data_IF_791781810925
#
_entry.id   IF_791781810925
#
_cell.length_a   1.000
_cell.length_b   1.000
_cell.length_c   1.000
_cell.angle_alpha   90.00
_cell.angle_beta   90.00
_cell.angle_gamma   90.00
#
_symmetry.space_group_name_H-M   'P 1'
#
loop_
_entity.id
_entity.type
_entity.pdbx_description
1 polymer ?
#
# COMPACT_ATOMS: atom_id res chain seq x y z
N UNK A 1 -21.63 -18.00 10.33
CA UNK A 1 -21.15 -16.68 9.59
C UNK A 1 -19.63 -17.09 9.07
N UNK A 2 -18.88 -16.50 7.98
CA UNK A 2 -17.25 -17.15 8.42
C UNK A 2 -16.94 -16.19 9.27
N UNK A 3 -16.03 -16.73 9.78
CA UNK A 3 -14.91 -15.93 11.05
C UNK A 3 -14.35 -14.85 10.50
N UNK A 4 -14.76 -13.66 10.65
CA UNK A 4 -13.83 -12.37 10.48
C UNK A 4 -12.27 -12.96 10.84
N UNK A 5 -11.58 -13.19 9.70
CA UNK A 5 -10.14 -13.20 10.11
C UNK A 5 -9.44 -11.95 9.75
N UNK A 6 -9.15 -11.42 10.95
CA UNK A 6 -8.68 -10.22 11.34
C UNK A 6 -7.41 -9.96 10.66
N UNK A 7 -7.22 -9.13 9.61
CA UNK A 7 -5.99 -8.63 8.59
C UNK A 7 -4.72 -8.71 9.29
N UNK A 8 -4.23 -10.06 8.94
CA UNK A 8 -2.47 -10.02 9.46
C UNK A 8 -1.84 -8.87 9.12
N UNK A 9 -1.90 -7.83 9.45
CA UNK A 9 -0.71 -6.83 9.20
C UNK A 9 0.38 -7.12 9.53
N UNK A 10 1.55 -6.61 7.99
CA UNK A 10 2.73 -6.95 8.15
C UNK A 10 3.71 -6.27 9.58
N UNK A 11 5.11 -6.92 9.52
CA UNK A 11 5.87 -6.05 10.61
C UNK A 11 6.58 -5.02 9.52
N UNK A 12 6.27 -3.59 9.84
CA UNK A 12 6.95 -2.62 8.97
C UNK A 12 8.38 -2.42 9.52
N UNK A 13 9.25 -2.58 8.43
CA UNK A 13 10.76 -2.20 8.37
C UNK A 13 11.12 -0.87 8.05
N UNK A 14 12.05 -0.73 8.43
CA UNK A 14 12.75 0.76 8.21
C UNK A 14 13.61 0.31 7.03
N UNK A 15 14.25 1.46 6.42
CA UNK A 15 15.38 1.03 5.00
C UNK A 15 16.61 0.75 5.94
N UNK A 16 17.08 0.44 6.86
CA UNK A 16 17.35 -0.18 7.37
C UNK A 16 17.63 -1.69 7.90
N UNK A 17 16.53 -2.01 7.38
CA UNK A 17 16.02 -3.45 7.61
C UNK A 17 15.30 -3.66 9.28
N UNK A 18 15.55 -2.70 9.60
CA UNK A 18 15.01 -2.66 11.70
C UNK A 18 13.58 -2.69 11.83
N UNK A 19 12.70 -3.31 12.41
CA UNK A 19 11.54 -3.11 12.82
C UNK A 19 10.95 -1.64 12.66
N UNK A 20 9.96 -0.69 12.46
CA UNK A 20 9.54 0.21 13.11
C UNK A 20 9.17 -0.25 14.73
N UNK A 21 9.39 0.44 15.04
CA UNK A 21 9.09 0.27 16.60
C UNK A 21 8.21 1.03 17.52
N UNK A 22 7.71 2.43 16.81
CA UNK A 22 6.91 3.37 17.59
C UNK A 22 5.47 2.94 17.05
N UNK A 23 4.71 2.60 18.03
CA UNK A 23 3.71 1.86 18.10
C UNK A 23 2.56 3.12 17.43
N UNK A 24 2.43 3.90 17.41
CA UNK A 24 1.50 5.25 16.45
C UNK A 24 1.72 5.12 15.03
N UNK A 25 3.09 5.14 15.03
CA UNK A 25 3.31 4.81 13.25
C UNK A 25 2.71 3.48 12.71
N UNK A 26 2.89 2.32 13.65
CA UNK A 26 2.56 1.04 12.92
C UNK A 26 0.80 0.89 13.24
N UNK A 27 0.29 1.95 13.89
CA UNK A 27 -1.23 1.66 13.90
C UNK A 27 -1.83 2.36 13.11
N UNK A 28 -1.18 4.02 12.65
CA UNK A 28 -1.17 4.75 11.23
C UNK A 28 -1.36 3.94 9.65
N UNK A 29 0.33 2.99 9.90
CA UNK A 29 0.55 2.22 8.47
C UNK A 29 -0.60 1.12 8.49
N UNK A 30 -1.16 0.54 9.76
CA UNK A 30 -2.21 -0.65 9.53
C UNK A 30 -3.54 0.25 9.24
N UNK A 31 -4.03 0.80 9.53
CA UNK A 31 -5.32 1.84 9.39
C UNK A 31 -5.41 1.94 7.64
N UNK A 32 -4.22 2.84 7.19
CA UNK A 32 -4.11 3.40 5.75
C UNK A 32 -4.06 1.62 5.38
N UNK A 33 -3.81 0.81 5.39
CA UNK A 33 -3.69 -0.69 5.17
C UNK A 33 -5.38 -1.05 4.92
N UNK A 34 -5.88 -0.95 6.14
CA UNK A 34 -7.11 -1.25 6.01
C UNK A 34 -8.10 -0.61 4.91
N UNK A 35 -7.86 0.89 4.78
CA UNK A 35 -8.36 1.70 4.21
C UNK A 35 -8.46 1.23 2.63
N UNK A 36 -7.05 1.00 2.19
CA UNK A 36 -6.73 0.82 0.71
C UNK A 36 -7.73 -0.74 0.60
N UNK A 37 -7.95 -2.02 1.53
CA UNK A 37 -7.99 -2.92 1.43
C UNK A 37 -9.33 -2.51 1.01
N UNK A 38 -10.13 -1.83 1.54
CA UNK A 38 -11.74 -1.70 1.81
C UNK A 38 -12.30 -1.37 0.18
N UNK A 39 -10.97 0.06 0.06
CA UNK A 39 -11.41 0.48 -1.15
C UNK A 39 -10.71 -0.62 -2.31
N UNK A 40 -10.06 -1.22 -2.33
CA UNK A 40 -9.85 -2.08 -3.31
C UNK A 40 -10.40 -3.05 -3.58
N UNK A 41 -11.62 -3.25 -2.62
CA UNK A 41 -13.07 -4.41 -2.36
C UNK A 41 -13.82 -4.10 -3.02
N UNK A 42 -14.39 -2.70 -2.85
CA UNK A 42 -15.08 -1.64 -3.02
C UNK A 42 -15.17 -2.07 -4.80
N UNK A 43 -14.14 -1.14 -5.49
CA UNK A 43 -13.74 -1.25 -7.14
C UNK A 43 -13.75 -2.56 -7.18
N UNK A 44 -13.24 -3.54 -6.81
CA UNK A 44 -13.38 -4.93 -7.85
C UNK A 44 -14.85 -5.60 -7.63
N UNK A 45 -15.54 -5.18 -6.58
CA UNK A 45 -17.25 -5.69 -6.37
C UNK A 45 -17.75 -4.79 -7.66
N UNK A 46 -17.57 -3.78 -7.66
CA UNK A 46 -18.49 -2.82 -8.75
C UNK A 46 -18.11 -2.98 -10.26
N UNK A 47 -16.60 -3.42 -10.15
CA UNK A 47 -16.19 -3.86 -11.66
C UNK A 47 -16.64 -5.30 -12.54
N UNK A 48 -17.05 -6.37 -11.12
CA UNK A 48 -18.07 -7.35 -11.29
C UNK A 48 -19.06 -7.32 -11.47
N UNK A 49 -19.46 -6.57 -10.55
CA UNK A 49 -20.85 -6.17 -11.09
C UNK A 49 -21.49 -5.47 -12.05
N UNK A 50 -20.90 -5.16 -12.56
CA UNK A 50 -20.68 -4.00 -14.04
C UNK A 50 -20.56 -5.36 -15.45
N UNK A 51 -20.12 -6.66 -15.13
CA UNK A 51 -19.55 -7.21 -16.22
C UNK A 51 -18.29 -7.82 -16.18
N UNK A 52 -16.94 -6.72 -15.77
CA UNK A 52 -15.71 -7.25 -16.34
C UNK A 52 -15.15 -8.92 -15.35
N UNK A 53 -14.15 -8.82 -16.14
CA UNK A 53 -13.32 -10.48 -15.83
C UNK A 53 -12.88 -10.29 -14.47
N UNK A 54 -13.00 -10.61 -13.46
CA UNK A 54 -12.24 -10.31 -11.71
C UNK A 54 -10.43 -10.49 -12.29
N UNK A 55 -9.76 -11.16 -13.16
CA UNK A 55 -8.87 -11.56 -13.22
C UNK A 55 -8.13 -10.27 -14.14
N UNK A 56 -8.88 -9.66 -14.62
CA UNK A 56 -7.98 -8.52 -15.50
C UNK A 56 -8.40 -7.41 -14.76
N UNK A 57 -9.50 -7.23 -13.90
CA UNK A 57 -9.45 -6.00 -12.52
C UNK A 57 -8.13 -6.22 -11.74
N UNK A 58 -8.39 -7.36 -11.18
CA UNK A 58 -6.95 -8.06 -9.97
C UNK A 58 -5.59 -7.16 -10.87
N UNK A 59 -5.09 -7.60 -11.83
CA UNK A 59 -4.43 -7.56 -12.39
C UNK A 59 -3.95 -5.81 -12.85
N UNK A 60 -5.47 -5.19 -12.92
CA UNK A 60 -5.09 -3.57 -12.84
C UNK A 60 -4.68 -3.24 -11.91
N UNK A 61 -5.49 -3.24 -10.94
CA UNK A 61 -5.30 -2.93 -9.14
C UNK A 61 -3.85 -2.75 -9.14
N UNK A 62 -3.34 -4.37 -9.57
CA UNK A 62 -1.47 -4.66 -9.08
C UNK A 62 -1.00 -3.35 -9.95
N UNK A 63 -1.53 -3.52 -10.85
CA UNK A 63 -0.70 -2.06 -11.72
C UNK A 63 -0.67 -0.86 -11.50
N UNK A 64 -1.63 -0.43 -10.64
CA UNK A 64 -1.89 0.95 -9.95
C UNK A 64 -0.61 0.66 -8.88
N UNK A 65 -0.98 -0.02 -7.91
CA UNK A 65 0.39 -0.48 -6.92
C UNK A 65 1.94 -0.55 -7.37
N UNK A 66 2.27 -0.92 -8.22
CA UNK A 66 2.87 -0.75 -9.08
C UNK A 66 3.79 0.16 -9.56
N UNK A 67 2.94 1.37 -10.15
CA UNK A 67 2.91 2.42 -10.58
C UNK A 67 3.42 3.41 -9.39
N UNK A 68 2.63 3.14 -8.48
CA UNK A 68 3.43 4.50 -7.32
C UNK A 68 5.12 4.58 -7.48
N UNK A 69 4.99 6.29 -7.48
CA UNK A 69 6.27 6.38 -7.25
C UNK A 69 6.40 7.52 -5.61
N UNK A 70 7.67 7.38 -5.32
CA UNK A 70 8.52 7.37 -4.11
C UNK A 70 9.03 8.73 -4.33
N UNK A 71 8.47 9.92 -3.88
CA UNK A 71 8.99 11.05 -4.36
C UNK A 71 9.83 11.68 -3.20
N UNK A 72 10.66 11.25 -2.58
CA UNK A 72 12.03 10.70 -1.54
C UNK A 72 12.95 10.12 -2.21
N UNK A 73 12.81 9.81 -3.32
CA UNK A 73 14.06 8.95 -3.99
C UNK A 73 14.86 10.09 -4.89
N UNK A 74 14.53 11.32 -5.81
CA UNK A 74 14.45 12.39 -6.08
C UNK A 74 15.49 13.35 -4.77
N UNK A 75 15.93 13.63 -4.16
CA UNK A 75 17.34 13.99 -3.61
C UNK A 75 18.78 13.80 -3.15
N UNK A 76 18.96 12.63 -4.05
CA UNK A 76 20.31 12.16 -3.68
C UNK A 76 21.72 13.23 -4.58
N UNK A 77 21.39 14.38 -5.32
CA UNK A 77 22.53 15.05 -5.59
C UNK A 77 22.07 16.97 -5.31
N UNK A 78 22.80 16.91 -3.92
CA UNK A 78 23.47 18.72 -3.67
C UNK A 78 24.24 18.68 -2.19
N UNK A 79 25.35 17.75 -2.99
CA UNK A 79 26.89 18.10 -2.28
C UNK A 79 27.11 19.62 -3.10
N UNK A 80 27.45 20.52 -1.73
CA UNK A 80 28.76 20.95 -2.02
C UNK A 80 29.09 22.28 -2.84
N UNK A 81 29.18 23.72 -2.86
CA UNK A 81 29.80 24.80 -3.07
C UNK A 81 30.44 24.49 -4.41
N UNK A 82 30.40 26.20 -4.92
CA UNK A 82 31.33 26.63 -5.69
C UNK A 82 30.51 28.07 -6.43
N UNK A 83 31.26 29.18 -5.90
CA UNK A 83 30.47 30.30 -6.53
C UNK A 83 30.51 31.78 -5.78
#
# INVERSE_FOLDING_TARGET
>A
MPAETKPEFPTWVQPDGQPVSCREKIKVLNENLDEIREMAQDALEDAILMGCDETQVREVLHGIVDGLNNPYKRGGNGAGGQG
#
